data_IF_315573119459
#
_entry.id   IF_315573119459
#
_cell.length_a   1.000
_cell.length_b   1.000
_cell.length_c   1.000
_cell.angle_alpha   90.00
_cell.angle_beta   90.00
_cell.angle_gamma   90.00
#
_symmetry.space_group_name_H-M   'P 1'
#
loop_
_entity.id
_entity.type
_entity.pdbx_description
1 polymer ?
#
# COMPACT_ATOMS: atom_id res chain seq x y z
N UNK A 1 -11.79 -28.99 -0.08
CA UNK A 1 -10.81 -28.36 0.71
C UNK A 1 -10.18 -26.93 0.08
N UNK A 2 -10.01 -25.94 0.47
CA UNK A 2 -9.39 -25.10 -0.62
C UNK A 2 -8.05 -24.44 0.59
N UNK A 3 -7.19 -24.22 -0.28
CA UNK A 3 -6.05 -23.81 -0.25
C UNK A 3 -5.45 -22.16 -0.56
N UNK A 4 -5.55 -21.86 0.80
CA UNK A 4 -4.33 -20.20 -0.02
C UNK A 4 -3.14 -20.32 0.35
N UNK A 5 -2.16 -19.93 -0.60
CA UNK A 5 -0.86 -19.85 0.23
C UNK A 5 -0.47 -18.25 -0.01
N UNK A 6 -0.03 -17.49 1.23
CA UNK A 6 0.30 -16.30 1.43
C UNK A 6 1.84 -15.85 1.55
N UNK A 7 2.07 -15.20 0.94
CA UNK A 7 3.22 -14.47 0.60
C UNK A 7 3.32 -12.96 1.48
N UNK A 8 3.97 -13.34 2.64
CA UNK A 8 4.01 -11.98 3.79
C UNK A 8 3.24 -11.96 4.34
N UNK A 9 2.84 -13.07 5.34
CA UNK A 9 1.24 -13.44 6.28
C UNK A 9 1.57 -12.69 7.16
N UNK A 10 2.61 -12.19 7.88
CA UNK A 10 3.07 -11.44 9.04
C UNK A 10 2.72 -10.07 8.26
N UNK A 11 3.08 -9.20 7.51
CA UNK A 11 2.65 -7.85 7.42
C UNK A 11 1.52 -7.89 7.00
N UNK A 12 0.97 -6.22 6.85
CA UNK A 12 -0.59 -5.92 7.26
C UNK A 12 -1.04 -6.74 5.63
N UNK A 13 -0.65 -6.61 4.86
CA UNK A 13 -1.75 -7.05 3.16
C UNK A 13 -1.38 -8.80 3.51
N UNK A 14 -0.73 -9.28 4.45
CA UNK A 14 -0.61 -10.99 3.96
C UNK A 14 -1.87 -11.27 5.39
N UNK A 15 -1.82 -10.29 6.62
CA UNK A 15 -2.60 -10.89 7.46
C UNK A 15 -3.97 -10.68 7.47
N UNK A 16 -3.62 -9.38 6.69
CA UNK A 16 -5.29 -8.94 6.25
C UNK A 16 -6.00 -10.41 5.23
N UNK A 17 -5.03 -10.66 4.21
CA UNK A 17 -5.95 -11.78 3.56
C UNK A 17 -5.66 -13.01 4.25
N UNK A 18 -5.11 -13.21 5.14
CA UNK A 18 -4.78 -14.93 6.39
C UNK A 18 -6.05 -14.61 6.91
N UNK A 19 -6.95 -13.63 7.35
CA UNK A 19 -7.93 -13.37 8.89
C UNK A 19 -9.09 -14.00 7.74
N UNK A 20 -9.10 -12.84 6.13
CA UNK A 20 -10.01 -13.01 5.46
C UNK A 20 -10.55 -14.51 4.57
N UNK A 21 -9.41 -14.89 4.35
CA UNK A 21 -9.40 -16.72 4.29
C UNK A 21 -10.12 -17.21 5.02
N UNK A 22 -9.31 -17.73 6.31
CA UNK A 22 -9.42 -18.54 7.72
C UNK A 22 -10.84 -17.69 7.96
N UNK A 23 -11.27 -16.99 8.08
CA UNK A 23 -12.91 -16.67 8.20
C UNK A 23 -13.64 -17.66 7.56
N UNK A 24 -13.44 -18.12 6.32
CA UNK A 24 -14.46 -18.69 5.18
C UNK A 24 -14.51 -20.32 5.66
N UNK A 25 -15.34 -20.53 5.53
CA UNK A 25 -15.45 -22.36 5.55
C UNK A 25 -14.61 -23.12 4.40
N UNK A 26 -13.98 -23.75 4.75
CA UNK A 26 -13.26 -24.91 3.67
C UNK A 26 -12.08 -24.53 3.58
N UNK A 27 -11.31 -23.13 3.71
CA UNK A 27 -10.39 -22.41 3.83
C UNK A 27 -9.18 -22.50 4.76
N UNK A 28 -7.80 -22.95 4.09
CA UNK A 28 -6.25 -23.72 4.99
C UNK A 28 -5.60 -22.74 4.18
N UNK A 29 -4.30 -21.80 5.56
CA UNK A 29 -3.43 -21.37 4.75
C UNK A 29 -1.98 -21.97 4.73
N UNK A 30 -1.23 -22.24 3.57
CA UNK A 30 0.07 -22.99 3.32
C UNK A 30 1.15 -22.20 3.19
N UNK A 31 2.24 -21.75 4.00
CA UNK A 31 3.64 -21.38 3.45
C UNK A 31 4.15 -20.46 4.21
N UNK A 32 5.89 -20.72 3.91
CA UNK A 32 6.98 -19.45 4.88
C UNK A 32 7.75 -19.70 2.98
N UNK A 33 8.31 -18.17 3.04
CA UNK A 33 9.18 -17.20 2.19
C UNK A 33 10.34 -17.49 2.17
N UNK A 34 10.63 -17.39 2.98
CA UNK A 34 12.41 -17.89 3.28
C UNK A 34 12.84 -19.07 2.18
N UNK A 35 12.37 -19.88 1.92
CA UNK A 35 12.64 -21.01 0.62
C UNK A 35 11.84 -21.11 -0.37
N UNK A 36 12.51 -20.46 -1.76
CA UNK A 36 12.27 -21.50 -2.99
C UNK A 36 12.10 -22.50 -3.33
N UNK A 37 12.32 -23.62 -2.44
CA UNK A 37 12.30 -24.80 -2.87
C UNK A 37 10.99 -25.38 -2.73
N UNK A 38 10.27 -24.76 -1.34
CA UNK A 38 8.80 -24.40 -1.13
C UNK A 38 8.21 -24.07 -1.41
N UNK A 39 8.27 -22.93 -2.42
CA UNK A 39 7.22 -22.00 -3.18
C UNK A 39 6.34 -22.93 -4.57
N UNK A 40 7.42 -23.70 -5.06
CA UNK A 40 6.99 -25.05 -5.66
C UNK A 40 5.49 -26.09 -5.53
N UNK A 41 6.04 -26.29 -4.51
CA UNK A 41 4.91 -27.29 -4.20
C UNK A 41 3.90 -26.64 -3.59
N UNK A 42 3.85 -25.78 -2.69
CA UNK A 42 3.02 -24.22 -1.85
C UNK A 42 1.74 -24.22 -3.35
N UNK A 43 2.61 -24.06 -4.55
CA UNK A 43 1.71 -23.29 -5.62
C UNK A 43 0.67 -24.16 -6.42
N UNK A 44 1.74 -25.35 -6.68
CA UNK A 44 0.94 -26.51 -6.91
C UNK A 44 -0.09 -26.60 -6.71
N UNK A 45 -0.77 -26.83 -5.63
CA UNK A 45 -1.72 -27.09 -4.94
C UNK A 45 -2.63 -26.05 -4.06
N UNK A 46 -2.33 -25.06 -4.42
CA UNK A 46 -3.19 -23.56 -3.84
C UNK A 46 -4.42 -23.48 -4.68
N UNK A 47 -5.26 -23.34 -4.22
CA UNK A 47 -6.21 -22.78 -5.26
C UNK A 47 -6.32 -21.30 -5.19
N UNK A 48 -5.59 -20.24 -4.40
CA UNK A 48 -5.13 -18.82 -4.64
C UNK A 48 -3.60 -18.87 -4.20
N UNK A 49 -2.93 -17.56 -5.04
CA UNK A 49 -1.52 -17.61 -4.03
C UNK A 49 -1.70 -15.78 -4.23
N UNK A 50 -1.50 -15.69 -2.91
CA UNK A 50 -0.95 -13.77 -2.90
C UNK A 50 0.49 -13.93 -2.48
N UNK A 51 0.51 -12.87 -3.45
CA UNK A 51 2.34 -12.42 -3.76
C UNK A 51 2.30 -10.94 -3.02
N UNK A 52 3.60 -10.17 -1.86
CA UNK A 52 3.70 -9.12 -2.37
C UNK A 52 5.10 -8.97 -2.09
N UNK A 53 5.67 -8.27 -2.01
CA UNK A 53 7.42 -7.36 -1.86
C UNK A 53 7.16 -6.17 -0.84
N UNK A 54 8.25 -6.19 -0.22
CA UNK A 54 8.76 -5.86 0.28
C UNK A 54 9.95 -4.36 0.61
N UNK A 55 9.66 -3.22 -0.39
CA UNK A 55 10.70 -2.20 -0.34
C UNK A 55 10.84 -1.65 0.88
N UNK A 56 10.26 -1.04 1.53
CA UNK A 56 10.53 -0.68 2.83
C UNK A 56 10.99 -1.34 3.66
N UNK A 57 10.95 -2.50 4.40
CA UNK A 57 12.01 -3.26 4.68
C UNK A 57 13.00 -3.21 4.41
N UNK A 58 13.06 -3.61 3.12
CA UNK A 58 14.80 -3.30 2.55
C UNK A 58 15.46 -1.77 2.68
N UNK A 59 14.96 -0.76 2.58
CA UNK A 59 15.28 0.50 2.62
C UNK A 59 15.52 0.49 4.04
N UNK A 60 14.56 0.56 5.22
CA UNK A 60 15.11 0.39 6.19
C UNK A 60 16.33 0.13 6.76
N UNK A 61 16.39 -1.46 6.28
CA UNK A 61 17.62 -2.26 6.71
C UNK A 61 18.88 -1.55 6.03
N UNK A 62 18.94 -1.03 4.90
CA UNK A 62 19.82 -0.88 4.21
C UNK A 62 20.03 1.02 4.06
N UNK A 63 19.53 1.34 4.38
CA UNK A 63 19.53 2.86 3.63
C UNK A 63 19.69 3.50 2.56
N UNK A 64 19.48 2.51 1.74
CA UNK A 64 19.73 2.22 0.13
C UNK A 64 18.64 2.15 -0.60
N UNK A 65 18.33 3.28 -1.34
CA UNK A 65 16.74 3.17 -2.36
C UNK A 65 17.09 1.52 -3.76
N UNK A 66 18.43 1.77 -4.23
CA UNK A 66 18.98 0.88 -4.91
C UNK A 66 19.16 -0.36 -5.00
N UNK A 67 19.78 -0.52 -3.06
CA UNK A 67 19.77 -1.97 -2.74
C UNK A 67 17.97 -2.35 -3.09
N UNK A 68 17.69 -1.45 -2.00
CA UNK A 68 15.43 -2.07 -1.76
C UNK A 68 15.16 -2.18 -3.11
N UNK A 69 15.37 -1.40 -4.00
CA UNK A 69 15.01 -1.53 -5.92
C UNK A 69 15.37 -2.86 -6.02
N UNK A 70 16.62 -3.27 -5.65
CA UNK A 70 16.91 -4.54 -6.54
C UNK A 70 17.05 -5.86 -5.84
N UNK A 71 15.96 -5.85 -4.42
CA UNK A 71 16.03 -6.67 -3.57
C UNK A 71 14.14 -6.96 -4.18
N UNK A 72 13.49 -5.76 -3.98
CA UNK A 72 11.92 -5.96 -4.63
C UNK A 72 11.63 -6.36 -5.87
N UNK A 73 12.85 -5.93 -6.94
CA UNK A 73 12.86 -6.31 -8.39
C UNK A 73 13.55 -7.61 -8.23
N UNK A 74 13.95 -8.23 -7.34
CA UNK A 74 14.48 -9.83 -7.25
C UNK A 74 13.49 -10.54 -7.07
N UNK A 75 12.58 -10.08 -6.34
CA UNK A 75 11.34 -10.67 -5.14
C UNK A 75 10.51 -10.87 -6.32
N UNK A 76 10.18 -9.93 -7.21
CA UNK A 76 9.00 -9.48 -8.04
C UNK A 76 9.22 -10.77 -9.18
N UNK A 77 10.66 -10.86 -9.69
CA UNK A 77 11.29 -11.56 -10.55
C UNK A 77 10.99 -13.16 -10.18
N UNK A 78 11.11 -13.22 -8.70
CA UNK A 78 10.95 -14.43 -8.32
C UNK A 78 9.70 -15.21 -8.18
N UNK A 79 8.72 -14.16 -7.96
CA UNK A 79 7.33 -14.43 -7.92
C UNK A 79 6.60 -14.63 -9.45
N UNK A 80 7.05 -13.94 -10.36
CA UNK A 80 6.69 -13.99 -11.81
C UNK A 80 7.76 -15.31 -12.73
N UNK A 81 9.37 -15.63 -12.11
CA UNK A 81 9.30 -17.01 -12.46
C UNK A 81 8.46 -18.38 -12.28
N UNK A 82 8.18 -18.24 -11.11
CA UNK A 82 7.78 -19.53 -10.53
C UNK A 82 6.18 -19.43 -10.90
N UNK A 83 5.49 -18.16 -11.21
CA UNK A 83 4.44 -18.03 -12.09
C UNK A 83 4.40 -18.64 -13.56
N UNK A 84 5.74 -18.22 -14.27
CA UNK A 84 5.81 -18.41 -15.59
C UNK A 84 6.37 -20.18 -15.64
N UNK A 85 6.98 -20.58 -14.73
CA UNK A 85 6.91 -22.22 -14.55
C UNK A 85 5.78 -22.59 -14.71
N UNK A 86 4.62 -22.34 -14.06
CA UNK A 86 3.45 -22.73 -14.47
C UNK A 86 2.58 -22.14 -15.12
N UNK A 87 2.77 -22.34 -16.48
CA UNK A 87 1.47 -21.09 -17.92
C UNK A 87 0.42 -21.25 -17.74
N UNK A 88 -0.44 -22.52 -16.97
CA UNK A 88 -1.51 -22.56 -16.58
C UNK A 88 -2.21 -21.22 -15.02
N UNK A 89 -1.20 -21.60 -14.37
CA UNK A 89 -1.23 -20.41 -13.44
C UNK A 89 -1.10 -18.97 -13.83
N UNK A 90 -0.06 -18.46 -14.55
CA UNK A 90 -0.19 -17.68 -15.37
C UNK A 90 -0.92 -16.93 -16.02
N UNK A 91 -1.51 -18.18 -16.50
CA UNK A 91 -3.18 -17.28 -17.19
C UNK A 91 -4.26 -17.46 -16.64
N UNK A 92 -4.38 -17.51 -15.14
CA UNK A 92 -5.31 -17.33 -14.25
C UNK A 92 -4.78 -16.42 -13.08
N UNK A 93 -3.34 -15.89 -13.38
CA UNK A 93 -3.04 -14.76 -12.67
C UNK A 93 -4.08 -13.33 -12.37
N UNK A 94 -4.52 -12.59 -11.52
CA UNK A 94 -4.86 -11.58 -11.79
C UNK A 94 -3.73 -10.50 -10.87
N UNK A 95 -3.86 -9.36 -10.59
CA UNK A 95 -3.29 -8.32 -9.87
C UNK A 95 -3.61 -7.41 -9.24
N UNK A 96 -3.42 -6.74 -7.94
CA UNK A 96 -3.89 -5.85 -7.29
C UNK A 96 -2.71 -4.78 -6.81
N UNK A 97 -3.21 -3.91 -7.08
CA UNK A 97 -2.49 -2.46 -7.25
C UNK A 97 -3.37 -1.86 -5.88
N UNK A 98 -2.23 -1.73 -4.64
CA UNK A 98 -3.00 -1.16 -3.99
C UNK A 98 -2.65 0.33 -3.85
N UNK A 99 -4.02 1.06 -2.96
CA UNK A 99 -3.48 2.32 -2.75
C UNK A 99 -2.25 2.86 -1.72
N UNK A 100 -1.91 3.81 -1.43
CA UNK A 100 -1.29 4.46 -0.34
C UNK A 100 -1.43 4.07 0.74
N UNK A 101 -0.76 3.33 1.78
CA UNK A 101 -1.56 3.37 3.14
C UNK A 101 -2.63 4.23 4.15
N UNK A 102 -3.32 4.64 4.42
CA UNK A 102 -4.28 4.95 5.24
C UNK A 102 -3.05 5.87 6.19
N UNK A 103 -1.88 5.52 6.59
CA UNK A 103 -0.61 5.62 7.65
C UNK A 103 0.17 6.68 7.00
N UNK A 104 0.42 6.08 5.52
CA UNK A 104 1.38 7.21 4.64
C UNK A 104 1.73 8.39 5.75
N UNK A 105 3.17 8.99 6.07
CA UNK A 105 3.17 10.21 6.36
C UNK A 105 3.02 11.12 5.73
N UNK A 106 2.59 11.22 4.20
CA UNK A 106 2.25 12.54 3.27
C UNK A 106 0.58 12.36 3.36
N UNK A 107 -0.27 11.31 4.27
CA UNK A 107 -1.04 11.44 4.37
C UNK A 107 -1.85 11.75 5.84
N UNK A 108 -0.85 12.02 6.38
CA UNK A 108 -0.74 12.77 8.07
C UNK A 108 -0.11 13.63 8.68
N UNK A 109 -0.92 14.71 9.02
CA UNK A 109 -0.11 16.51 9.62
C UNK A 109 1.13 15.66 10.79
N UNK A 110 2.02 16.77 10.65
CA UNK A 110 3.09 17.08 11.47
C UNK A 110 2.30 18.05 12.32
N UNK A 111 3.26 17.91 13.94
CA UNK A 111 2.91 19.26 14.20
C UNK A 111 4.42 20.48 14.04
N UNK A 112 3.53 21.50 13.30
CA UNK A 112 4.89 22.57 13.29
C UNK A 112 4.92 23.06 14.91
N UNK A 113 6.11 23.83 15.23
CA UNK A 113 6.01 24.30 16.54
C UNK A 113 6.62 25.60 16.09
N UNK A 114 6.15 26.11 14.50
CA UNK A 114 6.45 27.48 14.79
C UNK A 114 5.23 28.29 14.41
N UNK A 115 4.28 27.61 13.76
CA UNK A 115 2.98 27.67 13.29
C UNK A 115 2.10 27.61 14.54
N UNK A 116 2.94 26.74 15.66
CA UNK A 116 2.31 26.13 16.64
C UNK A 116 0.01 25.82 16.10
N UNK A 117 0.69 24.75 15.20
CA UNK A 117 -0.61 23.72 14.56
C UNK A 117 -0.19 22.58 13.50
N UNK A 118 -0.82 21.25 13.58
CA UNK A 118 -1.10 20.64 12.62
C UNK A 118 -0.51 21.32 11.10
N UNK A 119 -0.01 20.04 10.73
CA UNK A 119 0.72 20.91 8.97
C UNK A 119 0.46 19.69 8.13
N UNK A 120 -0.14 18.92 7.13
CA UNK A 120 -0.06 18.42 6.11
C UNK A 120 1.17 19.36 4.76
N UNK A 121 2.39 18.85 5.16
CA UNK A 121 3.04 19.35 3.87
C UNK A 121 3.46 18.23 2.50
N UNK A 122 2.91 18.45 2.00
CA UNK A 122 2.77 17.77 0.32
C UNK A 122 3.34 18.13 -0.66
N UNK A 123 4.03 17.19 -1.67
CA UNK A 123 4.70 17.55 -2.97
C UNK A 123 3.44 17.58 -4.15
N UNK A 124 2.08 17.63 -3.76
CA UNK A 124 1.22 17.30 -4.31
C UNK A 124 -0.03 18.44 -4.57
N UNK A 125 -0.74 18.51 -5.88
CA UNK A 125 -1.54 19.86 -5.75
C UNK A 125 -2.57 19.29 -4.97
N UNK A 126 -3.51 20.42 -4.62
CA UNK A 126 -4.75 20.30 -3.74
C UNK A 126 -5.86 19.78 -4.59
N UNK A 127 -6.12 19.39 -5.33
CA UNK A 127 -7.03 18.44 -6.21
C UNK A 127 -6.50 17.50 -6.60
N UNK A 128 -5.54 16.95 -6.33
CA UNK A 128 -4.63 15.62 -6.82
C UNK A 128 -5.29 14.23 -6.36
N UNK A 129 -5.65 13.75 -6.46
CA UNK A 129 -6.72 12.63 -6.17
C UNK A 129 -5.88 11.51 -5.63
N UNK A 130 -6.37 10.82 -4.61
CA UNK A 130 -5.33 10.23 -3.82
C UNK A 130 -6.53 8.48 -3.71
N UNK A 131 -6.13 7.05 -3.86
CA UNK A 131 -7.22 6.06 -3.21
C UNK A 131 -6.15 5.53 -2.58
N UNK A 132 -6.64 5.88 -1.01
CA UNK A 132 -6.26 5.65 0.19
C UNK A 132 -6.90 4.62 0.47
N UNK A 133 -6.34 2.79 1.14
CA UNK A 133 -6.32 1.79 1.74
C UNK A 133 -6.09 1.64 3.30
N UNK A 134 -6.87 1.36 3.87
CA UNK A 134 -6.12 0.62 5.31
C UNK A 134 -5.95 -0.61 4.91
N UNK A 135 -4.43 -0.94 4.33
CA UNK A 135 -3.78 -2.41 4.17
C UNK A 135 -4.55 -3.30 5.04
N UNK A 136 -4.08 -3.34 6.07
CA UNK A 136 -4.57 -4.51 7.01
C UNK A 136 -6.11 -4.55 7.31
N UNK A 137 -7.17 -3.92 7.33
CA UNK A 137 -8.22 -4.21 7.57
C UNK A 137 -8.88 -3.99 5.98
N UNK A 138 -8.38 -4.05 4.44
CA UNK A 138 -9.16 -3.96 3.71
C UNK A 138 -8.53 -4.62 2.81
N UNK A 139 -7.11 -5.20 2.55
CA UNK A 139 -6.61 -5.90 1.63
C UNK A 139 -7.20 -7.18 1.30
N UNK A 140 -7.61 -8.04 2.21
CA UNK A 140 -8.06 -9.39 1.85
C UNK A 140 -9.67 -9.35 1.64
N UNK A 141 -10.31 -8.50 2.13
CA UNK A 141 -11.46 -8.51 1.40
C UNK A 141 -11.63 -7.91 -0.67
N UNK A 142 -10.58 -7.22 -0.52
CA UNK A 142 -10.30 -7.04 -2.21
C UNK A 142 -9.83 -8.58 -2.62
N UNK A 143 -9.11 -8.96 -2.04
CA UNK A 143 -8.49 -10.19 -2.79
C UNK A 143 -9.40 -11.35 -2.49
N UNK A 144 -10.07 -11.15 -1.66
CA UNK A 144 -11.69 -12.41 -1.65
C UNK A 144 -12.13 -12.03 -2.97
N UNK A 145 -12.91 -10.70 -3.65
CA UNK A 145 -13.64 -10.53 -4.30
C UNK A 145 -12.57 -10.21 -5.75
N UNK A 146 -11.51 -10.19 -6.14
CA UNK A 146 -10.56 -10.49 -6.82
C UNK A 146 -10.87 -11.48 -7.53
N UNK A 147 -10.97 -12.96 -6.70
CA UNK A 147 -10.56 -14.46 -6.80
C UNK A 147 -11.91 -14.70 -7.55
N UNK A 148 -13.29 -13.97 -7.77
CA UNK A 148 -14.20 -14.39 -8.30
C UNK A 148 -14.35 -13.39 -9.63
N UNK A 149 -13.21 -12.53 -9.87
CA UNK A 149 -13.13 -11.99 -11.05
C UNK A 149 -12.75 -12.58 -12.44
N UNK A 150 -12.57 -12.33 -13.16
CA UNK A 150 -11.79 -12.95 -14.58
C UNK A 150 -10.65 -12.85 -14.60
N UNK A 151 -9.95 -14.08 -14.89
CA UNK A 151 -8.51 -14.08 -15.07
C UNK A 151 -7.49 -12.78 -15.87
N UNK A 152 -6.38 -12.27 -15.19
CA UNK A 152 -6.00 -11.18 -15.52
C UNK A 152 -5.99 -9.65 -15.43
N UNK A 153 -7.44 -9.91 -14.26
CA UNK A 153 -7.69 -8.52 -14.00
C UNK A 153 -6.91 -7.68 -13.06
N UNK A 154 -6.78 -6.74 -12.97
CA UNK A 154 -6.23 -5.42 -12.25
C UNK A 154 -6.43 -4.84 -11.89
N UNK A 155 -6.53 -4.47 -10.16
CA UNK A 155 -8.13 -3.90 -9.72
C UNK A 155 -7.08 -3.10 -8.78
N UNK A 156 -7.35 -1.51 -8.89
CA UNK A 156 -6.83 -0.33 -8.03
C UNK A 156 -7.43 -0.43 -7.15
N UNK A 157 -7.14 -0.81 -5.44
CA UNK A 157 -7.85 -1.60 -4.52
C UNK A 157 -7.48 -0.61 -3.37
N UNK A 158 -8.71 0.39 -3.18
CA UNK A 158 -8.80 1.58 -2.31
C UNK A 158 -9.80 1.84 -1.51
N UNK A 159 -10.28 2.13 -0.18
CA UNK A 159 -11.28 2.26 0.55
C UNK A 159 -12.22 3.74 0.44
N UNK A 160 -11.13 4.92 0.01
CA UNK A 160 -11.49 6.15 -0.11
C UNK A 160 -10.89 6.71 -1.68
N UNK A 161 -11.06 7.65 -2.68
CA UNK A 161 -10.58 8.28 -3.41
C UNK A 161 -10.89 9.87 -2.98
N UNK A 162 -9.75 10.40 -2.81
CA UNK A 162 -9.85 11.90 -2.14
C UNK A 162 -9.10 12.74 -2.32
N UNK A 163 -9.22 14.02 -2.85
CA UNK A 163 -8.12 14.92 -3.18
C UNK A 163 -7.33 15.46 -1.81
N UNK A 164 -6.09 15.71 -1.80
CA UNK A 164 -5.06 16.17 -1.35
C UNK A 164 -5.69 17.56 0.30
N UNK A 165 -6.62 18.15 -0.70
CA UNK A 165 -7.63 19.14 0.23
C UNK A 165 -8.15 18.42 1.18
N UNK A 166 -9.50 17.56 0.48
CA UNK A 166 -10.40 16.87 0.87
C UNK A 166 -9.86 16.13 2.25
N UNK A 167 -8.54 15.17 2.04
CA UNK A 167 -8.03 14.46 3.12
C UNK A 167 -7.84 15.23 4.09
N UNK A 168 -7.01 16.40 4.18
CA UNK A 168 -7.18 17.27 5.15
C UNK A 168 -8.08 17.48 6.13
N UNK A 169 -9.27 17.75 4.92
CA UNK A 169 -10.59 18.33 5.84
C UNK A 169 -11.18 16.86 6.69
N UNK A 170 -11.04 15.64 5.96
CA UNK A 170 -11.50 14.38 6.58
C UNK A 170 -10.59 14.55 8.32
N UNK A 171 -9.14 14.33 8.12
CA UNK A 171 -8.54 14.53 9.40
C UNK A 171 -8.77 15.35 9.93
N UNK A 172 -9.43 16.54 9.99
CA UNK A 172 -9.86 17.32 10.94
C UNK A 172 -11.05 17.37 11.08
N UNK A 173 -12.17 17.00 10.63
CA UNK A 173 -13.29 16.71 11.09
C UNK A 173 -13.41 15.11 11.78
N UNK A 174 -12.51 14.33 11.55
CA UNK A 174 -12.82 13.41 11.86
C UNK A 174 -11.57 13.33 13.75
N UNK A 175 -10.56 14.12 13.88
CA UNK A 175 -10.02 14.12 15.15
C UNK A 175 -10.59 15.46 15.80
N UNK A 176 -11.30 16.45 15.63
CA UNK A 176 -11.65 17.72 15.79
C UNK A 176 -10.63 18.53 15.73
N UNK A 177 -9.52 18.12 15.13
CA UNK A 177 -8.34 19.09 15.15
C UNK A 177 -8.06 20.11 14.06
N UNK A 178 -7.51 21.10 13.74
CA UNK A 178 -7.21 21.92 12.40
C UNK A 178 -6.02 21.26 12.28
N UNK A 179 -6.03 21.14 10.66
CA UNK A 179 -4.55 20.72 10.11
C UNK A 179 -4.36 22.21 8.77
N UNK A 180 -3.53 22.52 8.80
CA UNK A 180 -3.07 23.38 7.26
C UNK A 180 -2.76 22.72 6.11
N UNK A 181 -2.53 22.85 5.50
CA UNK A 181 -2.35 22.25 3.81
C UNK A 181 -1.31 22.96 3.10
N UNK A 182 0.14 22.64 3.13
CA UNK A 182 1.36 23.62 2.48
C UNK A 182 1.66 22.69 1.48
N UNK A 183 1.15 23.04 0.29
CA UNK A 183 1.79 22.77 -0.63
C UNK A 183 3.39 23.10 -1.01
N UNK A 184 4.45 21.95 -1.53
CA UNK A 184 6.12 22.09 -1.39
C UNK A 184 6.57 21.36 -2.66
N UNK A 185 7.12 22.27 -3.45
CA UNK A 185 7.62 21.36 -4.48
C UNK A 185 9.02 20.37 -4.28
N UNK A 186 9.18 19.70 -4.63
CA UNK A 186 10.24 18.56 -4.55
C UNK A 186 11.10 18.76 -4.24
N UNK A 187 11.92 19.95 -4.87
CA UNK A 187 13.37 20.61 -4.57
C UNK A 187 13.24 21.42 -3.15
N UNK A 188 12.49 21.92 -2.73
CA UNK A 188 11.97 22.37 -1.62
C UNK A 188 12.01 21.28 -0.50
N UNK A 189 11.41 20.25 -0.75
CA UNK A 189 10.90 18.71 -0.11
C UNK A 189 12.11 18.55 0.55
N UNK A 190 12.99 18.57 -0.64
CA UNK A 190 14.12 17.64 -0.60
C UNK A 190 15.27 18.59 0.29
N UNK A 191 15.67 19.79 0.18
CA UNK A 191 16.40 20.92 0.70
C UNK A 191 16.28 21.24 2.31
N UNK A 192 14.84 21.16 2.23
CA UNK A 192 14.69 22.01 3.58
C UNK A 192 13.94 21.03 4.63
N UNK A 193 13.27 19.25 4.07
CA UNK A 193 12.95 18.16 5.02
C UNK A 193 13.92 17.65 4.51
N UNK A 194 14.88 17.41 4.10
CA UNK A 194 15.37 16.08 4.04
C UNK A 194 15.47 14.76 2.76
N UNK A 195 14.01 15.20 2.55
CA UNK A 195 13.49 13.73 1.71
C UNK A 195 13.93 12.84 0.38
N UNK A 196 14.56 11.89 0.71
CA UNK A 196 15.55 11.56 -0.95
C UNK A 196 14.44 11.86 -2.04
N UNK A 197 15.40 12.00 -3.03
CA UNK A 197 14.80 12.10 -4.53
C UNK A 197 14.17 10.87 -4.95
N UNK A 198 14.57 9.55 -4.56
CA UNK A 198 13.94 8.57 -4.91
C UNK A 198 12.54 8.12 -4.40
N UNK A 199 12.42 8.64 -3.35
CA UNK A 199 11.23 8.67 -2.25
C UNK A 199 10.68 9.92 -3.10
N UNK A 200 10.98 11.19 -3.51
CA UNK A 200 10.05 12.70 -4.28
C UNK A 200 9.70 11.99 -5.37
N UNK A 201 10.35 11.22 -6.63
CA UNK A 201 10.39 10.75 -7.61
C UNK A 201 8.40 9.93 -7.71
N UNK A 202 8.34 8.99 -6.91
CA UNK A 202 7.42 8.25 -7.06
C UNK A 202 5.93 9.66 -6.84
N UNK A 203 6.19 10.23 -6.19
CA UNK A 203 5.21 11.94 -5.99
C UNK A 203 5.01 12.73 -7.02
N UNK A 204 6.46 13.07 -7.78
CA UNK A 204 6.32 13.54 -9.16
C UNK A 204 5.77 12.65 -10.08
N UNK A 205 5.96 11.82 -10.65
CA UNK A 205 5.24 10.61 -11.60
C UNK A 205 3.54 10.60 -10.78
N UNK A 206 3.11 10.97 -10.05
CA UNK A 206 1.67 10.78 -9.70
C UNK A 206 1.55 11.98 -9.81
N UNK A 207 1.46 12.84 -9.61
CA UNK A 207 1.31 14.81 -10.04
C UNK A 207 0.80 14.26 -11.50
N UNK A 208 1.99 13.67 -12.51
CA UNK A 208 2.11 14.15 -13.71
C UNK A 208 1.53 12.95 -15.00
N UNK A 209 1.34 11.85 -13.48
CA UNK A 209 0.74 10.99 -14.41
C UNK A 209 -0.85 10.39 -14.22
N UNK A 210 -0.70 10.05 -12.17
CA UNK A 210 -1.70 9.67 -11.67
C UNK A 210 -1.15 8.01 -11.08
N UNK A 211 -1.62 7.69 -10.31
CA UNK A 211 -1.42 6.55 -9.32
C UNK A 211 -1.32 5.28 -9.83
N UNK A 212 -2.26 4.83 -11.09
CA UNK A 212 -1.69 3.79 -11.83
C UNK A 212 -2.11 4.25 -12.94
N UNK A 213 -1.39 5.28 -13.34
CA UNK A 213 -0.41 5.48 -15.20
C UNK A 213 0.32 4.70 -15.67
N UNK A 214 0.81 4.19 -16.78
CA UNK A 214 1.37 3.16 -17.41
C UNK A 214 1.06 1.70 -17.00
N UNK A 215 -0.15 1.19 -16.02
CA UNK A 215 -0.99 -0.24 -16.16
C UNK A 215 -2.39 -0.20 -17.04
N UNK A 216 -2.50 -0.55 -18.31
CA UNK A 216 -3.53 -0.40 -18.90
C UNK A 216 -4.34 -2.11 -18.16
N UNK A 217 -5.89 -1.50 -18.53
CA UNK A 217 -6.90 -2.13 -18.19
C UNK A 217 -7.15 -1.98 -17.10
N UNK A 218 -7.26 -1.28 -15.81
CA UNK A 218 -6.90 -1.15 -14.49
C UNK A 218 -8.34 -1.05 -13.93
N UNK A 219 -9.39 -1.58 -13.45
CA UNK A 219 -10.58 -1.49 -12.89
C UNK A 219 -10.39 -1.22 -11.25
N UNK A 220 -11.39 -0.21 -10.84
CA UNK A 220 -11.98 0.32 -9.93
C UNK A 220 -12.70 -0.65 -9.30
N UNK A 221 -12.84 -0.45 -7.46
CA UNK A 221 -13.61 -1.09 -6.21
C UNK A 221 -14.89 -1.04 -6.65
N UNK A 222 -15.23 0.28 -7.56
CA UNK A 222 -17.41 0.33 -8.04
C UNK A 222 -17.24 -0.78 -9.78
N UNK A 223 -16.26 -1.39 -10.02
CA UNK A 223 -16.59 -2.35 -11.18
C UNK A 223 -16.03 -4.04 -10.89
N UNK A 224 -16.25 -3.77 -9.55
CA UNK A 224 -15.92 -5.21 -9.27
C UNK A 224 -17.47 -6.20 -9.15
N UNK A 225 -17.55 -7.28 -9.66
CA UNK A 225 -18.64 -8.08 -9.45
C UNK A 225 -19.39 -8.34 -8.20
N UNK A 226 -18.73 -8.41 -7.20
CA UNK A 226 -18.71 -8.68 -6.11
C UNK A 226 -18.40 -7.21 -5.16
N UNK A 227 -19.25 -6.02 -4.80
CA UNK A 227 -19.09 -5.03 -3.80
C UNK A 227 -18.64 -5.58 -2.75
N UNK A 228 -17.30 -4.73 -2.26
CA UNK A 228 -16.24 -4.49 -0.88
C UNK A 228 -16.99 -3.79 0.00
N UNK A 229 -17.42 -3.82 0.95
CA UNK A 229 -17.79 -3.00 2.14
C UNK A 229 -16.22 -2.68 2.82
N UNK A 230 -16.23 -1.59 2.71
CA UNK A 230 -14.94 -1.23 3.50
C UNK A 230 -15.28 -0.15 4.53
N UNK A 231 -14.32 0.39 5.63
CA UNK A 231 -14.35 1.64 6.03
C UNK A 231 -13.90 2.70 5.28
N UNK A 232 -14.97 4.14 4.96
CA UNK A 232 -14.20 5.08 4.93
C UNK A 232 -12.67 5.85 5.27
N UNK A 233 -11.92 6.43 4.31
CA UNK A 233 -10.19 7.06 5.91
C UNK A 233 -11.47 7.67 6.66
N UNK A 234 -11.98 8.64 6.65
CA UNK A 234 -12.91 9.04 7.82
C UNK A 234 -13.04 8.18 9.08
N UNK A 235 -14.08 7.15 8.75
CA UNK A 235 -14.13 5.65 9.83
C UNK A 235 -13.08 5.43 10.24
N UNK A 236 -12.13 5.15 9.41
CA UNK A 236 -11.03 4.40 10.12
C UNK A 236 -10.20 5.11 10.72
N UNK A 237 -10.43 6.75 10.44
CA UNK A 237 -9.69 7.50 11.59
C UNK A 237 -10.03 7.45 12.54
N UNK A 238 -11.67 7.35 12.82
CA UNK A 238 -12.47 7.73 14.09
C UNK A 238 -12.21 6.76 14.74
N UNK A 239 -11.79 5.50 14.24
CA UNK A 239 -11.87 4.02 15.20
C UNK A 239 -10.60 4.04 15.58
N UNK A 240 -9.83 4.73 16.27
CA UNK A 240 -8.55 4.53 16.30
C UNK A 240 -8.00 5.90 16.95
N UNK A 241 -6.64 5.93 17.79
CA UNK A 241 -6.14 7.13 18.47
C UNK A 241 -5.71 7.82 17.42
N UNK A 242 -5.96 8.90 16.84
CA UNK A 242 -4.70 9.42 15.77
C UNK A 242 -4.00 10.23 16.02
N UNK A 243 -3.49 10.41 17.79
CA UNK A 243 -2.15 10.92 17.86
C UNK A 243 -1.26 9.64 17.73
N UNK A 244 -1.40 8.82 17.87
CA UNK A 244 -0.68 7.78 17.76
C UNK A 244 -0.86 7.08 16.19
N UNK A 245 -2.02 7.23 15.58
CA UNK A 245 -1.33 7.15 14.20
C UNK A 245 -0.48 8.36 13.59
N UNK A 246 -0.40 9.72 13.78
CA UNK A 246 0.74 10.87 13.73
C UNK A 246 1.69 10.31 14.06
N UNK A 247 1.73 10.42 15.32
CA UNK A 247 3.04 9.88 16.02
C UNK A 247 4.01 8.64 14.90
N UNK A 248 3.47 7.76 14.68
CA UNK A 248 4.01 6.53 14.04
C UNK A 248 4.30 7.01 12.40
N UNK A 249 3.62 8.01 11.78
CA UNK A 249 3.71 8.83 10.61
C UNK A 249 4.59 9.77 10.99
N UNK A 250 4.88 10.46 11.86
CA UNK A 250 6.28 11.28 12.35
C UNK A 250 7.48 9.94 11.97
N UNK A 251 7.14 8.66 12.75
CA UNK A 251 8.28 7.79 13.10
C UNK A 251 8.93 7.35 11.68
N UNK A 252 7.82 7.35 11.18
CA UNK A 252 7.87 6.79 9.33
C UNK A 252 8.53 7.81 8.50
N UNK A 253 7.67 8.91 9.09
CA UNK A 253 9.20 9.93 8.07
C UNK A 253 10.52 10.51 8.36
N UNK A 254 10.90 9.93 9.64
CA UNK A 254 12.28 10.64 10.48
C UNK A 254 12.82 8.99 9.95
N UNK A 255 12.29 7.82 9.86
CA UNK A 255 13.03 6.67 9.30
C UNK A 255 13.53 6.68 7.65
N UNK A 256 12.69 7.61 6.62
CA UNK A 256 13.23 8.15 5.59
C UNK A 256 14.37 9.15 5.26
N UNK A 257 14.26 10.16 6.16
CA UNK A 257 14.84 11.25 6.30
C UNK A 257 16.29 11.02 7.08
N UNK A 258 16.31 10.10 7.93
CA UNK A 258 17.27 9.95 9.21
C UNK A 258 17.93 8.56 8.40
N UNK A 259 17.97 8.28 7.16
CA UNK A 259 18.66 6.95 6.73
C UNK A 259 20.55 7.18 6.22
N UNK A 260 21.41 7.07 7.32
CA UNK A 260 22.12 7.32 7.03
C UNK A 260 22.85 7.55 5.61
N UNK A 261 23.38 8.40 4.52
CA UNK A 261 24.12 8.17 3.32
C UNK A 261 25.57 7.43 3.52
N UNK A 262 25.41 6.03 3.42
CA UNK A 262 26.94 5.39 2.88
C UNK A 262 27.24 6.15 2.17
#
# INVERSE_FOLDING_TARGET
MKTITIVGATGNQGLSVAETFLSLPDWHQTSDLSDVSSLRPAFANANVIFANTDFWGSYRASGSSDEAYAVEVQHGRNAAIAATGMPELAKKTSYIILGPYATNPLLMPRWDPSARNYRFTVPLKKGQRIPIIGARESTGAFVRALVDEAPQTRLLAYDSESSIEEIAEVWSRATGHKADLVEMDLEEMHEKLGIPWEVLDAFGYIAEYGYAAGIEGVISPSQLKIPVQTDSFEEWLKKRDWKDVASRGEGEWDGVVGAPRA
#
